data_IF_731662758834
#
_entry.id   IF_731662758834
#
_cell.length_a   1.000
_cell.length_b   1.000
_cell.length_c   1.000
_cell.angle_alpha   90.00
_cell.angle_beta   90.00
_cell.angle_gamma   90.00
#
_symmetry.space_group_name_H-M   'P 1'
#
loop_
_entity.id
_entity.type
_entity.pdbx_description
1 polymer ?
#
# COMPACT_ATOMS: atom_id res chain seq x y z
N UNK A 1 -2.39 6.39 25.72
CA UNK A 1 -0.45 6.12 24.63
C UNK A 1 -0.92 6.57 23.23
N UNK A 2 -0.87 7.41 22.61
CA UNK A 2 -0.91 7.97 21.15
C UNK A 2 -0.76 6.47 20.47
N UNK A 3 -1.56 5.65 20.29
CA UNK A 3 -0.40 4.66 18.81
C UNK A 3 0.21 5.59 17.80
N UNK A 4 1.17 5.04 17.73
CA UNK A 4 2.62 5.63 16.58
C UNK A 4 1.80 5.35 15.24
N UNK A 5 0.94 6.78 14.79
CA UNK A 5 0.33 6.95 13.61
C UNK A 5 1.75 6.86 12.56
N UNK A 6 2.09 5.58 12.22
CA UNK A 6 2.86 6.03 10.88
C UNK A 6 2.03 6.64 9.88
N UNK A 7 2.74 7.49 9.50
CA UNK A 7 2.52 8.13 8.51
C UNK A 7 2.77 8.12 6.85
N UNK A 8 1.66 7.16 6.18
CA UNK A 8 2.10 6.98 5.07
C UNK A 8 2.26 7.43 3.39
N UNK A 9 3.49 7.02 2.83
CA UNK A 9 3.78 7.94 1.77
C UNK A 9 3.70 7.30 0.47
N UNK A 10 3.46 7.61 -0.53
CA UNK A 10 3.21 7.47 -1.81
C UNK A 10 4.25 7.64 -2.48
N UNK A 11 5.72 6.55 -3.04
CA UNK A 11 6.34 7.25 -3.78
C UNK A 11 6.39 6.96 -5.30
N UNK A 12 5.32 6.21 -5.88
CA UNK A 12 4.30 6.23 -7.26
C UNK A 12 3.23 5.84 -7.12
N UNK A 13 2.50 6.62 -7.86
CA UNK A 13 0.94 6.37 -8.12
C UNK A 13 1.11 6.91 -9.63
N UNK A 14 0.80 5.66 -10.38
CA UNK A 14 0.72 6.11 -12.37
C UNK A 14 -1.27 5.44 -12.40
N UNK A 15 -1.27 4.81 -13.61
CA UNK A 15 -2.48 4.24 -13.86
C UNK A 15 -2.81 3.03 -13.42
N UNK A 16 -1.33 2.51 -13.58
CA UNK A 16 -1.42 1.13 -13.50
C UNK A 16 -0.63 0.89 -12.44
N UNK A 17 -0.11 1.54 -11.49
CA UNK A 17 0.33 0.82 -10.46
C UNK A 17 0.46 1.63 -9.18
N UNK A 18 -0.08 1.39 -7.79
CA UNK A 18 0.83 2.09 -6.84
C UNK A 18 2.10 1.68 -5.86
N UNK A 19 2.96 2.41 -5.46
CA UNK A 19 4.07 2.39 -4.99
C UNK A 19 4.37 3.31 -3.60
N UNK A 20 4.14 2.62 -2.39
CA UNK A 20 4.45 3.93 -0.99
C UNK A 20 5.02 2.71 0.05
N UNK A 21 5.16 3.51 1.51
CA UNK A 21 5.81 2.78 1.98
C UNK A 21 5.57 3.44 3.39
N UNK A 22 4.91 3.32 4.69
CA UNK A 22 5.01 3.77 5.91
C UNK A 22 5.63 3.67 6.75
N UNK A 23 6.14 5.10 7.64
CA UNK A 23 6.36 5.35 8.54
C UNK A 23 6.28 4.81 10.17
N UNK A 24 6.95 4.75 10.89
CA UNK A 24 5.94 4.44 11.64
C UNK A 24 7.19 2.84 12.64
N UNK A 25 6.85 2.95 14.39
CA UNK A 25 7.93 1.74 14.62
C UNK A 25 6.80 0.90 15.75
N UNK A 26 6.76 -0.04 15.21
CA UNK A 26 5.67 -1.28 15.58
C UNK A 26 5.36 -2.39 14.71
N UNK A 27 4.58 -3.54 15.63
CA UNK A 27 3.93 -4.47 14.78
C UNK A 27 2.75 -4.45 13.80
N UNK A 28 2.68 -3.56 13.98
CA UNK A 28 1.69 -3.11 12.23
C UNK A 28 2.13 -3.28 11.08
N UNK A 29 1.47 -3.89 10.49
CA UNK A 29 1.60 -4.01 8.60
C UNK A 29 0.96 -2.95 7.91
N UNK A 30 1.55 -3.02 6.89
CA UNK A 30 1.40 -1.99 6.03
C UNK A 30 0.76 -2.72 4.83
N UNK A 31 -0.47 -3.33 3.75
CA UNK A 31 0.05 -3.33 2.12
C UNK A 31 -1.18 -2.59 1.46
N UNK A 32 -0.73 -2.43 0.26
CA UNK A 32 -1.38 -1.80 -0.58
C UNK A 32 -2.34 -2.59 -1.84
N UNK A 33 -3.59 -2.29 -2.16
CA UNK A 33 -4.00 -2.85 -3.78
C UNK A 33 -4.48 -2.45 -4.62
N UNK A 34 -4.91 -2.85 -5.35
CA UNK A 34 -5.08 -2.22 -6.71
C UNK A 34 -6.15 -2.94 -7.53
N UNK A 35 -7.56 -2.44 -7.98
CA UNK A 35 -8.32 -3.32 -8.43
C UNK A 35 -8.10 -2.58 -9.93
N UNK A 36 -7.97 -3.18 -10.86
CA UNK A 36 -7.33 -3.65 -12.07
C UNK A 36 -8.95 -3.16 -12.94
N UNK A 37 -9.01 -2.44 -14.13
CA UNK A 37 -9.97 -2.18 -14.97
C UNK A 37 -10.91 -3.44 -15.48
N UNK A 38 -10.15 -4.85 -15.87
CA UNK A 38 -10.41 -5.86 -15.45
C UNK A 38 -11.50 -6.34 -14.18
N UNK A 39 -11.52 -5.75 -13.30
CA UNK A 39 -11.81 -6.19 -12.15
C UNK A 39 -11.11 -7.40 -11.07
N UNK A 40 -9.81 -7.61 -11.38
CA UNK A 40 -8.56 -8.14 -10.78
C UNK A 40 -8.69 -7.17 -9.26
N UNK A 41 -8.11 -8.39 -8.37
CA UNK A 41 -7.81 -7.51 -7.33
C UNK A 41 -5.81 -7.89 -7.36
N UNK A 42 -5.15 -7.01 -6.81
CA UNK A 42 -4.13 -6.73 -6.97
C UNK A 42 -3.32 -6.42 -5.50
N UNK A 43 -3.00 -7.65 -5.11
CA UNK A 43 -2.50 -6.59 -3.27
C UNK A 43 -1.01 -6.48 -3.71
N UNK A 44 -0.39 -6.13 -3.00
CA UNK A 44 0.93 -5.66 -2.73
C UNK A 44 1.70 -7.14 -1.64
N UNK A 45 2.59 -7.80 -1.11
CA UNK A 45 2.94 -7.72 0.51
C UNK A 45 3.23 -7.03 1.45
N UNK A 46 2.18 -7.38 2.27
CA UNK A 46 2.03 -6.58 3.79
C UNK A 46 4.11 -6.73 4.09
N UNK A 47 3.95 -5.29 5.03
CA UNK A 47 5.39 -5.14 5.18
C UNK A 47 4.82 -4.46 6.80
N UNK A 48 5.92 -3.80 7.54
CA UNK A 48 6.30 -3.72 8.96
C UNK A 48 5.96 -1.97 8.97
N UNK A 49 5.59 -1.75 9.73
CA UNK A 49 5.81 -0.04 9.90
C UNK A 49 6.99 0.44 10.02
N UNK A 50 7.63 1.23 9.46
CA UNK A 50 9.01 1.68 9.48
C UNK A 50 9.71 0.87 8.21
N UNK A 51 9.46 -0.21 7.81
CA UNK A 51 9.99 -0.65 6.38
C UNK A 51 9.85 0.23 5.24
N UNK A 52 10.78 1.16 4.82
CA UNK A 52 10.93 2.32 4.05
C UNK A 52 11.46 1.36 2.49
N UNK A 53 11.52 -0.01 2.25
CA UNK A 53 11.31 -0.30 1.17
C UNK A 53 10.24 0.05 0.00
N UNK A 54 8.97 0.07 0.65
CA UNK A 54 7.86 0.09 0.06
C UNK A 54 7.17 -1.19 -0.10
N UNK A 55 5.77 -1.18 -0.59
CA UNK A 55 5.31 -1.96 -0.82
C UNK A 55 4.49 -1.29 -2.49
N UNK A 56 4.76 -2.04 -3.45
CA UNK A 56 4.04 -2.15 -5.12
C UNK A 56 2.77 -3.36 -5.25
N UNK A 57 1.97 -2.65 -5.85
CA UNK A 57 0.83 -3.40 -6.12
C UNK A 57 0.37 -2.28 -7.81
N UNK A 58 0.09 -3.83 -8.82
CA UNK A 58 0.09 -3.09 -10.07
C UNK A 58 -0.67 -3.92 -10.93
N UNK A 59 -1.42 -3.47 -11.95
CA UNK A 59 -2.61 -3.90 -13.01
C UNK A 59 -1.77 -3.62 -14.49
N UNK A 60 -1.61 -4.34 -15.02
CA UNK A 60 -1.31 -4.37 -16.36
C UNK A 60 -1.76 -3.85 -17.23
N UNK A 61 -3.69 -4.03 -17.14
CA UNK A 61 -4.74 -3.73 -17.62
C UNK A 61 -5.17 -2.34 -17.29
N UNK A 62 -4.20 -1.34 -16.59
CA UNK A 62 -4.59 0.07 -15.55
C UNK A 62 -5.45 -0.37 -14.67
N UNK A 63 -5.62 0.23 -13.48
CA UNK A 63 -6.35 0.12 -12.62
C UNK A 63 -7.94 1.74 -12.64
N UNK A 64 -8.68 0.99 -12.16
CA UNK A 64 -10.41 1.63 -11.96
C UNK A 64 -10.06 2.61 -10.26
N UNK A 65 -9.82 1.49 -9.90
CA UNK A 65 -9.38 1.97 -7.92
C UNK A 65 -8.14 1.73 -7.16
N UNK A 66 -7.43 2.29 -6.43
CA UNK A 66 -6.48 2.68 -5.54
C UNK A 66 -7.40 2.37 -4.07
N UNK A 67 -6.67 1.68 -3.44
CA UNK A 67 -7.35 1.80 -1.88
C UNK A 67 -6.21 1.27 -1.29
N UNK A 68 -5.79 2.32 -0.33
CA UNK A 68 -4.14 2.19 0.07
C UNK A 68 -4.99 1.02 1.35
N UNK A 69 -4.95 -0.33 1.85
CA UNK A 69 -5.70 -0.63 2.71
C UNK A 69 -4.04 -0.72 3.90
N UNK A 70 -4.25 0.38 4.32
CA UNK A 70 -3.23 0.34 5.79
C UNK A 70 -4.14 -0.44 6.62
N UNK A 71 -3.93 -1.64 6.44
CA UNK A 71 -4.84 -2.45 7.29
C UNK A 71 -4.16 -2.56 8.88
N UNK A 72 -4.68 -1.81 9.93
CA UNK A 72 -3.80 -2.01 11.09
C UNK A 72 -3.81 -3.53 11.74
N UNK A 73 -3.20 -4.40 11.60
CA UNK A 73 -3.38 -6.01 12.10
C UNK A 73 -3.20 -5.43 13.44
#
# INVERSE_FOLDING_TARGET
MSVANGHCYTISRTTTSLTGWCDGTGPERYGTYVVCTSGEYHNSYTKWYGDRTGVYAGCPSGKTRISDGYDRY
#
